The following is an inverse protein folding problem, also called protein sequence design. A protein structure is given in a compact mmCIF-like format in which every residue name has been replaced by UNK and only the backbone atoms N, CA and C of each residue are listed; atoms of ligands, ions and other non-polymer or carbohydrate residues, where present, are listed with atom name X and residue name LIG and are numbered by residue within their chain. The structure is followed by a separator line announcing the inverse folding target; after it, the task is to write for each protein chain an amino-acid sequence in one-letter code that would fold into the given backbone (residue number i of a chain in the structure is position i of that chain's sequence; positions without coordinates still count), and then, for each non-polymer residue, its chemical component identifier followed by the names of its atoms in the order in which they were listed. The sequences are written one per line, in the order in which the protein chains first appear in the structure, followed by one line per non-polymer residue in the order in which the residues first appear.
data_IF_031732923356
#
_entry.id   IF_031732923356
#
_cell.length_a   1.000
_cell.length_b   1.000
_cell.length_c   1.000
_cell.angle_alpha   90.00
_cell.angle_beta   90.00
_cell.angle_gamma   90.00
#
_symmetry.space_group_name_H-M   'P 1'
#
loop_
_entity.id
_entity.type
_entity.pdbx_description
1 polymer ?
#
# COMPACT_ATOMS: atom_id res chain seq x y z
N UNK A 1 -9.83 -42.00 -21.02
CA UNK A 1 -9.51 -41.19 -19.75
C UNK A 1 -8.68 -40.01 -20.27
N UNK A 2 -9.63 -39.11 -20.52
CA UNK A 2 -8.91 -37.59 -21.01
C UNK A 2 -8.58 -36.87 -19.68
N UNK A 3 -7.72 -36.34 -19.59
CA UNK A 3 -6.96 -35.49 -18.37
C UNK A 3 -7.74 -34.22 -18.37
N UNK A 4 -8.16 -34.52 -16.99
CA UNK A 4 -8.99 -33.68 -16.06
C UNK A 4 -8.70 -32.40 -16.22
N UNK A 5 -8.94 -31.65 -17.00
CA UNK A 5 -8.19 -30.24 -17.24
C UNK A 5 -8.26 -29.41 -15.91
N UNK A 6 -7.52 -28.99 -15.54
CA UNK A 6 -7.09 -28.51 -13.94
C UNK A 6 -8.00 -27.57 -14.19
N UNK A 7 -9.08 -26.57 -13.05
CA UNK A 7 -9.84 -25.46 -13.21
C UNK A 7 -8.44 -24.97 -13.16
N UNK A 8 -8.84 -23.56 -14.57
CA UNK A 8 -7.73 -21.87 -14.44
C UNK A 8 -7.66 -21.87 -13.02
N UNK A 9 -6.46 -21.30 -13.35
CA UNK A 9 -6.06 -20.35 -11.86
C UNK A 9 -6.90 -19.27 -11.65
N UNK A 10 -7.36 -19.14 -10.31
CA UNK A 10 -8.17 -18.24 -9.98
C UNK A 10 -7.17 -16.93 -9.77
N UNK A 11 -7.42 -15.90 -10.45
CA UNK A 11 -6.42 -14.71 -10.68
C UNK A 11 -6.20 -13.91 -9.12
N UNK A 12 -7.70 -13.64 -8.65
CA UNK A 12 -7.05 -13.43 -7.23
C UNK A 12 -6.80 -14.11 -6.29
N UNK A 13 -6.49 -15.57 -6.39
CA UNK A 13 -5.87 -16.23 -5.38
C UNK A 13 -4.31 -16.55 -5.70
N UNK A 14 -4.03 -16.24 -7.24
CA UNK A 14 -2.53 -15.51 -7.29
C UNK A 14 -2.00 -14.56 -6.98
N UNK A 15 -2.60 -13.67 -7.25
CA UNK A 15 -2.18 -12.39 -6.80
C UNK A 15 -1.72 -12.19 -5.15
N UNK A 16 -2.86 -13.22 -4.69
CA UNK A 16 -2.32 -13.06 -3.44
C UNK A 16 -0.95 -13.64 -2.87
N UNK A 17 -0.35 -14.54 -3.80
CA UNK A 17 1.01 -14.72 -3.66
C UNK A 17 1.79 -14.11 -4.18
N UNK A 18 1.72 -13.49 -4.81
CA UNK A 18 2.82 -12.29 -5.65
C UNK A 18 2.80 -11.05 -4.30
N UNK A 19 1.99 -10.87 -3.31
CA UNK A 19 2.57 -10.23 -2.07
C UNK A 19 3.50 -10.77 -1.38
N UNK A 20 4.57 -10.30 -1.26
CA UNK A 20 5.97 -10.68 -0.49
C UNK A 20 5.59 -9.99 0.56
N UNK A 21 5.96 -10.24 2.32
CA UNK A 21 6.57 -9.67 3.20
C UNK A 21 8.05 -9.54 3.10
N UNK A 22 8.75 -8.55 3.20
CA UNK A 22 9.93 -7.77 3.74
C UNK A 22 10.64 -7.22 4.53
N UNK A 23 11.74 -7.43 4.94
CA UNK A 23 12.85 -7.12 5.87
C UNK A 23 12.88 -5.96 5.64
N UNK A 24 12.92 -4.62 5.21
CA UNK A 24 13.17 -3.57 4.53
C UNK A 24 12.32 -2.32 4.27
N UNK A 25 12.38 -1.40 4.36
CA UNK A 25 11.16 0.04 3.72
C UNK A 25 11.54 0.42 2.30
N UNK A 26 10.84 1.09 1.84
CA UNK A 26 10.63 1.25 0.20
C UNK A 26 11.52 1.27 -0.70
N UNK A 27 12.51 2.12 0.37
CA UNK A 27 14.01 2.15 -0.26
C UNK A 27 14.88 1.54 -0.25
N UNK A 28 14.81 -0.16 0.31
CA UNK A 28 16.03 -0.86 0.48
C UNK A 28 16.76 -1.04 1.31
N UNK A 29 16.19 -0.21 2.53
CA UNK A 29 17.15 -0.20 3.81
C UNK A 29 16.41 -0.59 5.00
N UNK A 30 16.86 -1.28 5.68
CA UNK A 30 16.21 -1.54 7.56
C UNK A 30 17.02 -0.77 8.20
N UNK A 31 16.02 -1.16 9.49
CA UNK A 31 17.07 -0.38 10.80
C UNK A 31 16.96 -2.10 11.34
N UNK A 32 18.36 -2.55 11.53
CA UNK A 32 18.57 -4.19 12.42
C UNK A 32 20.28 -3.92 13.35
N UNK A 33 19.78 -4.33 14.10
CA UNK A 33 21.16 -4.23 14.58
C UNK A 33 21.90 -2.46 15.79
N UNK A 34 20.63 -1.85 16.02
CA UNK A 34 20.66 -0.75 16.17
C UNK A 34 21.32 0.53 15.36
N UNK A 35 21.29 0.05 14.09
CA UNK A 35 21.44 1.11 13.29
C UNK A 35 21.07 0.60 11.32
N UNK A 36 21.24 1.86 10.91
CA UNK A 36 20.12 1.23 9.37
C UNK A 36 21.41 0.64 8.49
N UNK A 37 20.78 0.06 7.61
CA UNK A 37 21.77 -0.66 6.75
C UNK A 37 21.06 -0.99 5.24
N UNK A 38 21.84 -1.21 4.24
CA UNK A 38 21.23 -1.75 2.95
C UNK A 38 20.45 -3.26 3.21
N UNK A 39 19.62 -3.89 2.64
CA UNK A 39 19.41 -5.18 2.59
C UNK A 39 18.45 -5.09 1.41
N UNK A 40 18.17 -4.49 0.34
CA UNK A 40 17.96 -4.58 -1.07
C UNK A 40 18.40 -3.36 -2.09
N UNK A 41 18.34 -3.19 -3.34
CA UNK A 41 18.85 -2.11 -3.73
C UNK A 41 17.91 -1.41 -3.57
N UNK A 42 18.29 0.20 -3.87
CA UNK A 42 17.01 1.04 -4.07
C UNK A 42 16.18 0.97 -4.87
N UNK A 43 14.64 1.55 -5.46
CA UNK A 43 14.02 1.41 -6.26
C UNK A 43 14.72 2.06 -7.87
N UNK A 44 14.42 1.32 -8.52
CA UNK A 44 14.82 1.33 -9.76
C UNK A 44 13.42 1.75 -10.83
N UNK A 45 13.36 1.98 -11.76
CA UNK A 45 12.43 2.36 -13.64
C UNK A 45 11.18 2.17 -13.12
N UNK A 46 11.37 0.40 -12.70
CA UNK A 46 10.09 -0.39 -12.41
C UNK A 46 9.50 -0.70 -11.28
N UNK A 47 10.14 -0.02 -10.42
CA UNK A 47 9.52 -0.12 -8.91
C UNK A 47 9.55 1.17 -8.54
N UNK A 48 7.55 0.87 -8.34
CA UNK A 48 7.08 2.20 -7.34
C UNK A 48 7.19 2.07 -6.09
N UNK A 49 7.14 3.31 -5.44
CA UNK A 49 7.29 3.08 -4.31
C UNK A 49 5.72 4.16 -3.25
N UNK A 50 5.66 3.58 -2.44
CA UNK A 50 4.43 4.23 -1.91
C UNK A 50 4.83 5.02 -0.74
N UNK A 51 4.65 6.47 -0.81
CA UNK A 51 4.70 7.64 -0.06
C UNK A 51 3.52 7.90 1.27
N UNK A 52 3.78 7.37 2.55
CA UNK A 52 2.57 6.97 3.62
C UNK A 52 2.41 8.33 4.47
N UNK A 53 2.29 9.28 3.63
CA UNK A 53 2.28 10.73 4.12
C UNK A 53 1.47 11.00 4.60
N UNK A 54 1.25 12.57 5.07
CA UNK A 54 0.14 13.43 5.93
C UNK A 54 -0.43 14.88 4.76
N UNK A 55 -1.39 14.82 4.74
CA UNK A 55 -2.32 15.86 3.60
C UNK A 55 -1.50 17.19 3.87
N UNK A 56 -1.20 17.69 5.24
CA UNK A 56 -0.67 18.14 5.53
C UNK A 56 0.82 18.54 4.78
N UNK A 57 1.87 17.71 4.68
CA UNK A 57 2.90 17.70 4.65
C UNK A 57 3.06 18.05 2.38
N UNK A 58 1.75 17.19 2.06
CA UNK A 58 1.95 17.47 0.62
C UNK A 58 0.76 18.87 0.50
N UNK A 59 0.09 19.45 1.16
CA UNK A 59 -0.60 20.30 0.80
C UNK A 59 -0.47 21.80 1.35
N UNK A 60 0.58 21.87 2.33
CA UNK A 60 1.35 23.48 2.81
C UNK A 60 2.33 23.83 2.02
N UNK A 61 2.30 25.11 1.31
CA UNK A 61 3.35 25.33 0.77
C UNK A 61 4.65 25.61 1.94
N UNK A 62 5.89 25.70 1.18
CA UNK A 62 6.98 26.27 2.36
C UNK A 62 7.63 24.91 2.90
N UNK A 63 8.54 25.32 3.81
CA UNK A 63 9.59 24.18 4.44
C UNK A 63 8.89 23.05 5.02
N UNK A 64 7.64 22.63 4.84
CA UNK A 64 6.89 22.00 5.72
C UNK A 64 7.45 20.41 5.30
N UNK A 65 7.56 20.35 4.15
CA UNK A 65 8.24 18.92 3.45
C UNK A 65 9.55 18.84 3.94
N UNK A 66 10.40 19.63 4.78
CA UNK A 66 11.82 19.21 5.28
C UNK A 66 11.75 18.71 6.81
N UNK A 67 10.29 19.03 7.34
CA UNK A 67 9.77 18.00 8.42
C UNK A 67 9.20 16.83 8.44
N UNK A 68 9.53 16.13 7.60
CA UNK A 68 8.62 15.58 7.58
C UNK A 68 9.44 14.18 7.64
N UNK A 69 9.18 13.22 9.10
CA UNK A 69 9.65 12.16 9.52
C UNK A 69 9.87 11.00 8.65
N UNK A 70 9.96 9.80 9.32
CA UNK A 70 9.99 8.45 8.70
C UNK A 70 10.44 7.91 7.64
N UNK A 71 8.93 7.14 7.12
CA UNK A 71 9.41 6.73 5.84
C UNK A 71 9.10 8.31 4.56
N UNK A 72 7.78 8.94 4.62
CA UNK A 72 8.44 10.05 4.07
C UNK A 72 8.91 11.18 3.82
N UNK A 73 10.02 11.13 4.98
CA UNK A 73 11.13 11.86 4.83
C UNK A 73 12.31 11.58 4.10
N UNK A 74 12.44 10.07 4.01
CA UNK A 74 13.12 9.52 3.43
C UNK A 74 12.97 9.24 2.11
N UNK A 75 11.69 9.09 1.83
CA UNK A 75 11.64 9.49 0.34
C UNK A 75 11.57 10.95 -0.36
N UNK A 76 11.21 11.78 0.51
CA UNK A 76 11.35 13.42 0.05
C UNK A 76 13.16 13.43 0.08
N UNK A 77 13.86 13.42 0.66
CA UNK A 77 15.35 13.10 0.28
C UNK A 77 15.43 12.08 -1.13
N UNK A 78 14.88 11.00 -1.17
CA UNK A 78 14.98 10.34 -2.04
C UNK A 78 14.39 10.64 -3.44
N UNK A 79 13.79 11.13 -3.62
CA UNK A 79 12.97 12.35 -4.73
C UNK A 79 13.96 13.41 -5.24
N UNK A 80 14.68 14.13 -4.05
CA UNK A 80 15.08 15.28 -4.29
C UNK A 80 14.41 16.70 -3.89
N UNK A 81 13.14 16.42 -3.36
CA UNK A 81 11.90 17.00 -3.05
C UNK A 81 12.19 17.85 -1.37
N UNK A 82 13.11 17.30 -0.64
CA UNK A 82 12.95 17.48 0.61
C UNK A 82 13.45 19.18 1.18
N UNK A 83 14.27 20.13 0.49
CA UNK A 83 14.05 21.46 0.61
C UNK A 83 14.10 22.08 -0.45
N UNK A 84 13.10 21.42 -1.17
CA UNK A 84 11.80 22.44 -2.21
C UNK A 84 10.83 22.93 -1.51
N UNK A 85 10.35 24.25 -1.67
CA UNK A 85 9.22 24.82 -1.48
C UNK A 85 7.97 24.66 -1.81
N UNK A 86 7.39 23.21 -1.93
CA UNK A 86 6.45 22.80 -1.99
C UNK A 86 6.19 21.85 -3.24
N UNK A 87 5.31 20.47 -3.17
CA UNK A 87 5.43 19.77 -4.18
C UNK A 87 4.37 20.30 -5.35
N UNK A 88 5.02 19.07 -6.70
CA UNK A 88 3.91 19.68 -8.03
C UNK A 88 2.50 20.01 -7.98
N UNK A 89 1.96 21.10 -8.60
CA UNK A 89 1.01 21.37 -8.60
C UNK A 89 -0.47 20.49 -9.01
N UNK A 90 0.17 19.65 -9.60
CA UNK A 90 -0.93 18.14 -9.88
C UNK A 90 -0.91 17.12 -8.31
N UNK A 91 0.41 16.96 -8.37
CA UNK A 91 0.48 16.29 -6.60
C UNK A 91 -0.47 17.17 -5.88
N UNK A 92 -0.36 18.18 -5.44
CA UNK A 92 -1.16 18.85 -4.73
C UNK A 92 -2.41 19.10 -5.08
N UNK A 93 -3.26 19.13 -5.76
CA UNK A 93 -4.50 18.74 -5.96
C UNK A 93 -5.03 17.60 -6.58
N UNK A 94 -4.04 16.57 -6.31
CA UNK A 94 -4.65 15.17 -6.04
C UNK A 94 -4.82 14.62 -4.47
N UNK A 95 -4.21 15.65 -3.69
CA UNK A 95 -4.38 14.90 -2.43
C UNK A 95 -5.13 16.16 -1.82
N UNK A 96 -6.42 15.37 -0.92
CA UNK A 96 -7.43 16.63 -0.10
C UNK A 96 -7.18 16.22 1.08
N UNK A 97 -7.20 14.83 1.59
CA UNK A 97 -7.27 14.44 2.97
C UNK A 97 -6.91 12.76 3.60
N UNK A 98 -7.22 12.63 4.36
CA UNK A 98 -7.10 11.10 4.63
C UNK A 98 -8.18 9.98 3.63
N UNK A 99 -7.24 8.75 2.98
CA UNK A 99 -7.99 8.47 2.16
C UNK A 99 -7.43 8.17 0.65
N UNK A 100 -6.81 9.48 0.57
CA UNK A 100 -6.53 10.05 -0.99
C UNK A 100 -5.47 9.57 -1.35
N UNK A 101 -5.46 8.91 -2.70
CA UNK A 101 -4.08 8.29 -3.62
C UNK A 101 -3.67 9.19 -4.72
N UNK A 102 -2.65 9.51 -5.43
CA UNK A 102 -2.15 10.17 -6.33
C UNK A 102 -0.78 10.04 -6.67
N UNK A 103 -0.79 8.95 -8.22
CA UNK A 103 0.28 8.76 -8.58
C UNK A 103 1.15 9.98 -9.10
N UNK A 104 2.36 9.61 -8.75
CA UNK A 104 3.44 11.30 -10.03
C UNK A 104 5.15 10.23 -10.06
N UNK A 105 5.60 10.77 -10.96
CA UNK A 105 6.65 10.39 -11.88
C UNK A 105 7.50 11.52 -11.78
N UNK A 106 8.52 11.30 -10.81
CA UNK A 106 9.52 12.35 -10.42
C UNK A 106 10.56 12.13 -10.78
N UNK A 107 11.34 13.29 -11.13
CA UNK A 107 12.80 13.24 -12.34
C UNK A 107 12.91 13.02 -13.68
N UNK A 108 13.63 13.81 -14.90
CA UNK A 108 13.72 12.87 -15.82
C UNK A 108 14.94 13.15 -16.26
N UNK A 109 15.64 12.19 -17.39
CA UNK A 109 15.45 11.09 -17.84
C UNK A 109 15.09 9.71 -17.03
N UNK A 110 16.12 9.89 -15.41
CA UNK A 110 15.75 8.47 -14.61
C UNK A 110 14.72 8.87 -13.71
N UNK A 111 13.53 8.70 -14.09
CA UNK A 111 12.35 9.01 -13.20
C UNK A 111 11.92 7.89 -12.64
N UNK A 112 11.21 8.43 -11.22
CA UNK A 112 11.12 7.87 -9.63
C UNK A 112 9.47 8.28 -9.73
N UNK A 113 9.12 6.42 -9.68
CA UNK A 113 7.47 6.18 -9.66
C UNK A 113 6.97 6.10 -7.88
N UNK A 114 6.21 7.39 -7.84
CA UNK A 114 6.13 7.51 -6.54
C UNK A 114 4.53 7.77 -6.44
N UNK A 115 3.81 6.79 -6.05
CA UNK A 115 2.42 6.76 -5.49
C UNK A 115 2.61 7.69 -3.66
N UNK A 116 1.75 8.98 -3.50
CA UNK A 116 1.67 10.07 -2.48
C UNK A 116 0.09 9.21 -1.94
N UNK A 117 0.45 8.38 -0.46
CA UNK A 117 -1.11 7.70 0.26
C UNK A 117 -1.07 8.50 0.90
N UNK A 118 -2.63 9.02 1.57
CA UNK A 118 -2.51 9.80 2.90
C UNK A 118 -3.21 8.48 3.67
N UNK A 119 -2.78 7.77 4.38
CA UNK A 119 -3.01 7.32 5.95
C UNK A 119 -3.94 8.34 6.81
N UNK A 120 -4.99 7.21 7.49
CA UNK A 120 -5.43 8.02 8.54
C UNK A 120 -4.98 8.35 9.88
N UNK A 121 -4.97 9.17 10.61
CA UNK A 121 -4.44 9.50 11.38
C UNK A 121 -5.10 8.60 13.15
N UNK A 122 -5.28 7.70 13.44
CA UNK A 122 -5.72 6.86 14.13
C UNK A 122 -5.97 6.89 15.76
N UNK A 123 -4.68 8.37 15.91
CA UNK A 123 -4.57 9.02 17.19
C UNK A 123 -5.71 10.08 17.12
N UNK A 124 -6.51 10.50 16.30
CA UNK A 124 -7.52 11.48 16.52
C UNK A 124 -8.85 11.31 15.84
N UNK A 125 -8.51 10.69 14.77
CA UNK A 125 -9.61 10.00 13.99
C UNK A 125 -10.81 9.80 14.71
N UNK A 126 -11.41 8.96 16.09
CA UNK A 126 -12.38 9.08 16.98
C UNK A 126 -12.89 9.97 17.26
N UNK A 127 -12.13 11.07 17.92
CA UNK A 127 -13.09 12.35 18.18
C UNK A 127 -13.30 13.35 16.77
N UNK A 128 -12.35 13.25 15.57
CA UNK A 128 -12.77 14.21 14.57
C UNK A 128 -14.04 13.23 13.88
N UNK A 129 -14.08 12.44 13.56
CA UNK A 129 -14.73 11.09 12.54
C UNK A 129 -16.17 10.08 13.20
N UNK A 130 -15.76 10.27 14.28
CA UNK A 130 -16.82 9.24 15.31
C UNK A 130 -17.53 9.47 16.72
N UNK A 131 -16.89 10.88 16.84
CA UNK A 131 -17.63 11.57 18.04
C UNK A 131 -17.29 10.75 19.36
N UNK A 132 -18.45 9.86 19.84
CA UNK A 132 -18.22 8.87 21.25
C UNK A 132 -18.29 7.64 21.25
N UNK A 133 -18.06 7.92 19.34
CA UNK A 133 -17.76 5.74 19.26
C UNK A 133 -16.30 5.60 19.02
N UNK A 134 -16.15 4.56 19.55
CA UNK A 134 -14.91 4.13 19.67
C UNK A 134 -14.21 3.56 18.76
N UNK A 135 -12.62 4.06 18.18
CA UNK A 135 -11.79 3.22 17.27
C UNK A 135 -11.95 2.16 17.17
N UNK A 136 -12.94 1.26 16.64
CA UNK A 136 -12.76 -0.17 16.92
C UNK A 136 -11.29 -0.72 15.76
N UNK A 137 -10.94 -1.89 15.69
CA UNK A 137 -9.90 -2.37 14.31
C UNK A 137 -10.65 -3.14 12.95
N UNK A 138 -11.77 -3.03 13.07
CA UNK A 138 -13.01 -3.72 12.07
C UNK A 138 -13.26 -2.16 11.52
N UNK A 139 -13.33 -0.79 12.49
CA UNK A 139 -13.44 0.54 11.42
C UNK A 139 -12.43 0.35 10.79
N UNK A 140 -10.96 0.82 11.30
CA UNK A 140 -9.98 0.54 10.91
C UNK A 140 -9.47 -0.45 9.57
N UNK A 141 -9.52 -1.10 9.67
CA UNK A 141 -9.44 -2.16 8.53
C UNK A 141 -10.37 -1.76 7.19
N UNK A 142 -11.95 -1.85 7.82
CA UNK A 142 -12.48 -0.89 6.37
C UNK A 142 -12.19 0.45 5.61
N UNK A 143 -11.60 1.23 6.58
CA UNK A 143 -11.72 2.37 5.97
C UNK A 143 -9.36 2.00 5.28
N UNK A 144 -8.74 1.23 5.65
CA UNK A 144 -7.34 0.76 4.98
C UNK A 144 -7.72 -0.25 3.82
N UNK A 145 -9.08 -0.66 4.02
CA UNK A 145 -9.30 -1.72 2.78
C UNK A 145 -9.80 -0.82 1.29
N UNK A 146 -10.59 0.47 1.77
CA UNK A 146 -10.82 1.18 0.68
C UNK A 146 -9.28 2.20 0.65
N UNK A 147 -8.46 2.72 0.78
CA UNK A 147 -7.43 3.55 0.82
C UNK A 147 -6.29 2.33 -0.11
N UNK A 148 -6.24 0.79 -0.05
CA UNK A 148 -5.27 0.18 -0.52
C UNK A 148 -6.02 -0.17 -2.13
N UNK A 149 -7.53 -0.44 -1.62
CA UNK A 149 -8.03 -0.55 -3.00
C UNK A 149 -7.45 1.08 -4.16
N UNK A 150 -7.83 1.74 -3.74
CA UNK A 150 -7.49 3.00 -4.63
C UNK A 150 -5.95 2.89 -5.37
N UNK A 151 -4.96 2.83 -3.84
CA UNK A 151 -3.50 2.43 -3.89
C UNK A 151 -3.32 1.37 -5.15
N UNK A 152 -4.01 0.32 -5.17
CA UNK A 152 -3.55 -0.55 -6.07
C UNK A 152 -4.30 -0.63 -7.69
N UNK A 153 -5.59 0.10 -7.66
CA UNK A 153 -5.76 0.16 -8.67
C UNK A 153 -5.01 1.63 -9.57
N UNK A 154 -4.33 2.56 -8.68
CA UNK A 154 -3.81 3.42 -8.80
C UNK A 154 -2.26 3.13 -9.69
N UNK A 155 -1.88 1.75 -9.05
CA UNK A 155 -0.62 1.32 -9.33
C UNK A 155 -1.00 1.23 -10.77
N UNK A 156 -2.27 -0.25 -10.99
CA UNK A 156 -2.73 -1.03 -12.47
C UNK A 156 -2.44 0.22 -13.05
N UNK A 157 -2.83 1.20 -12.93
CA UNK A 157 -2.74 1.77 -14.27
C UNK A 157 -1.67 2.92 -14.81
N UNK A 158 0.00 2.75 -13.93
CA UNK A 158 0.63 3.41 -13.95
C UNK A 158 2.06 2.50 -14.44
N UNK A 159 2.26 1.87 -15.11
CA UNK A 159 2.91 0.54 -15.77
C UNK A 159 4.24 -0.20 -14.94
N UNK A 160 4.98 0.29 -13.64
CA UNK A 160 5.56 -0.58 -13.33
C UNK A 160 5.01 -1.91 -12.36
N UNK A 161 5.65 -3.04 -12.90
CA UNK A 161 5.58 -4.14 -12.49
C UNK A 161 5.64 -4.21 -11.15
N UNK A 162 6.76 -3.91 -10.10
CA UNK A 162 6.99 -3.74 -8.99
C UNK A 162 6.60 -2.74 -8.71
N UNK A 163 5.55 -3.03 -6.73
CA UNK A 163 5.16 -2.14 -5.91
C UNK A 163 5.81 -2.47 -4.71
N UNK A 164 6.66 -1.57 -4.11
CA UNK A 164 7.08 -1.32 -2.57
C UNK A 164 6.12 -0.52 -1.78
N UNK A 165 5.34 -0.93 -0.83
CA UNK A 165 4.26 -0.51 -0.23
C UNK A 165 4.73 -0.72 1.54
N UNK A 166 4.93 0.40 2.25
CA UNK A 166 4.53 -0.04 3.77
C UNK A 166 3.19 -0.11 4.47
N UNK A 167 2.99 -1.03 5.84
CA UNK A 167 1.60 -1.07 6.28
C UNK A 167 1.18 0.76 6.87
N UNK A 168 0.47 1.25 6.03
CA UNK A 168 -0.30 2.59 5.75
C UNK A 168 -0.83 2.87 7.28
N UNK A 169 -0.61 3.62 7.86
CA UNK A 169 -0.86 4.38 9.22
C UNK A 169 -0.48 3.29 10.15
N UNK A 170 0.35 2.32 10.15
CA UNK A 170 1.18 1.58 10.84
C UNK A 170 2.09 2.20 11.80
N UNK A 171 2.43 2.88 11.68
CA UNK A 171 4.07 3.69 13.03
C UNK A 171 3.49 4.54 13.82
N UNK A 172 3.98 6.36 13.51
CA UNK A 172 2.98 7.22 14.32
C UNK A 172 1.41 7.04 14.47
N UNK A 173 0.82 7.23 13.38
CA UNK A 173 -0.63 6.92 13.19
C UNK A 173 -1.46 6.23 13.58
N UNK A 174 -1.24 4.57 14.34
CA UNK A 174 -1.44 3.66 14.38
C UNK A 174 -2.69 4.22 15.67
N UNK A 175 -1.80 5.24 16.69
CA UNK A 175 -2.39 5.52 17.86
C UNK A 175 -2.83 4.19 18.91
N UNK A 176 -3.81 3.75 19.23
CA UNK A 176 -4.15 2.78 20.49
C UNK A 176 -4.15 1.72 19.44
N UNK A 177 -4.13 1.23 17.94
CA UNK A 177 -4.19 0.19 17.56
C UNK A 177 -3.01 -0.25 17.12
N UNK A 178 -1.77 0.07 17.22
CA UNK A 178 -0.27 -0.17 16.81
C UNK A 178 -0.40 -1.66 17.28
N UNK A 179 -0.73 -2.47 18.87
CA UNK A 179 -0.67 -4.05 18.57
C UNK A 179 -1.70 -4.72 17.41
N UNK A 180 -2.61 -4.09 16.79
CA UNK A 180 -3.28 -5.02 15.56
C UNK A 180 -2.67 -4.38 14.55
N UNK A 181 -2.49 -3.55 14.21
CA UNK A 181 -1.61 -3.22 13.09
C UNK A 181 -1.26 -4.28 12.09
N UNK A 182 -0.65 -5.16 12.48
CA UNK A 182 -0.52 -6.52 11.95
C UNK A 182 -1.35 -7.10 10.76
N UNK A 183 -2.07 -7.41 11.86
CA UNK A 183 -3.49 -8.19 11.30
C UNK A 183 -4.79 -7.33 10.45
N UNK A 184 -5.01 -6.20 10.67
CA UNK A 184 -5.53 -5.14 9.99
C UNK A 184 -4.75 -4.44 9.20
N UNK A 185 -3.69 -4.47 8.82
CA UNK A 185 -2.92 -4.27 7.15
C UNK A 185 -3.17 -5.36 6.70
N UNK A 186 -3.36 -6.92 6.72
CA UNK A 186 -3.02 -8.02 6.23
C UNK A 186 -4.31 -8.24 5.61
N UNK A 187 -5.62 -8.26 6.66
CA UNK A 187 -6.41 -8.16 6.25
C UNK A 187 -7.30 -7.05 5.16
N UNK A 188 -6.87 -6.17 5.36
CA UNK A 188 -7.24 -4.50 4.59
C UNK A 188 -6.71 -4.84 3.34
N UNK A 189 -5.61 -5.50 3.25
CA UNK A 189 -4.63 -5.40 2.25
C UNK A 189 -5.74 -6.96 0.73
N UNK A 190 -6.18 -7.79 2.03
CA UNK A 190 -6.99 -8.72 1.55
C UNK A 190 -8.25 -8.61 0.51
N UNK A 191 -9.05 -7.75 1.39
CA UNK A 191 -10.37 -7.25 1.12
C UNK A 191 -10.01 -6.21 0.18
N UNK A 192 -8.82 -5.26 -0.25
CA UNK A 192 -8.91 -4.47 -1.08
C UNK A 192 -8.27 -5.20 -2.27
N UNK A 193 -8.13 -5.95 -2.52
CA UNK A 193 -7.50 -7.07 -3.85
C UNK A 193 -8.82 -7.79 -4.09
N UNK A 194 -9.50 -8.08 -3.00
CA UNK A 194 -11.01 -8.91 -3.72
C UNK A 194 -12.17 -7.87 -4.17
N UNK A 195 -11.26 -6.41 -3.72
CA UNK A 195 -12.67 -4.75 -4.06
C UNK A 195 -12.18 -4.95 -5.59
N UNK A 196 -10.72 -4.85 -5.81
CA UNK A 196 -10.33 -4.41 -7.49
C UNK A 196 -10.88 -5.07 -8.47
N UNK A 197 -10.25 -6.74 -7.89
CA UNK A 197 -11.07 -8.07 -8.87
C UNK A 197 -12.76 -7.37 -9.30
N UNK A 198 -13.35 -7.37 -8.37
CA UNK A 198 -14.48 -7.12 -8.08
C UNK A 198 -15.15 -5.50 -9.26
N UNK A 199 -14.37 -4.59 -8.90
CA UNK A 199 -14.26 -3.62 -9.56
C UNK A 199 -13.87 -2.68 -10.75
N UNK A 200 -12.85 -3.80 -11.65
CA UNK A 200 -12.29 -3.56 -12.50
C UNK A 200 -12.48 -3.37 -14.01
N UNK A 201 -13.54 -3.74 -13.91
CA UNK A 201 -14.77 -4.14 -15.44
C UNK A 201 -14.74 -3.08 -15.61
N UNK A 202 -13.79 -2.24 -16.33
CA UNK A 202 -14.11 -0.75 -16.88
C UNK A 202 -14.62 -1.38 -18.36
N UNK A 203 -15.76 -1.35 -18.82
CA UNK A 203 -16.50 -0.82 -20.01
C UNK A 203 -16.14 -0.11 -21.21
N UNK A 204 -14.96 -0.55 -22.01
CA UNK A 204 -14.57 0.50 -22.92
C UNK A 204 -15.38 -0.30 -24.60
N UNK A 205 -15.62 1.27 -25.33
CA UNK A 205 -16.07 0.75 -26.66
C UNK A 205 -15.87 -0.48 -27.42
N UNK A 206 -14.76 -0.64 -26.87
CA UNK A 206 -14.67 -1.63 -28.17
C UNK A 206 -13.92 -3.16 -27.94
N UNK A 207 -13.81 -3.64 -26.44
CA UNK A 207 -13.28 -4.43 -25.48
C UNK A 207 -13.44 -4.24 -23.94
N UNK A 208 -13.87 -4.70 -22.98
CA UNK A 208 -13.45 -5.31 -21.75
C UNK A 208 -12.11 -5.32 -21.58
N UNK A 209 -11.48 -4.47 -21.08
CA UNK A 209 -9.94 -4.70 -20.31
C UNK A 209 -9.76 -4.75 -18.76
N UNK A 210 -10.09 -5.49 -18.20
CA UNK A 210 -9.43 -6.04 -16.60
C UNK A 210 -8.33 -5.16 -16.67
N UNK A 211 -8.22 -4.09 -16.49
CA UNK A 211 -6.63 -3.08 -16.36
C UNK A 211 -6.39 -3.59 -15.02
N UNK A 212 -6.73 -4.27 -14.01
CA UNK A 212 -6.81 -5.01 -12.50
C UNK A 212 -5.95 -6.20 -12.70
N UNK A 213 -6.25 -7.16 -13.84
CA UNK A 213 -6.08 -8.57 -13.85
C UNK A 213 -4.99 -8.60 -14.82
N UNK A 214 -4.84 -7.51 -15.57
CA UNK A 214 -4.06 -7.50 -16.74
C UNK A 214 -2.24 -7.45 -15.66
N UNK A 215 -2.61 -6.43 -14.65
CA UNK A 215 -1.85 -5.73 -13.50
C UNK A 215 -0.92 -6.60 -12.86
N UNK A 216 -2.26 -7.52 -12.08
CA UNK A 216 -2.04 -8.75 -11.75
C UNK A 216 -1.37 -9.84 -11.87
N UNK A 217 -1.81 -10.55 -12.95
CA UNK A 217 -0.50 -11.33 -13.95
C UNK A 217 0.79 -11.08 -13.85
N UNK A 218 1.59 -10.11 -13.80
CA UNK A 218 2.66 -9.91 -13.83
C UNK A 218 3.71 -8.60 -12.68
N UNK A 219 2.37 -8.85 -11.67
CA UNK A 219 2.81 -7.64 -10.56
C UNK A 219 3.44 -8.19 -9.55
N UNK A 220 4.61 -7.54 -8.84
CA UNK A 220 4.78 -8.48 -7.60
C UNK A 220 4.57 -6.78 -6.43
N UNK A 221 3.94 -7.39 -5.31
CA UNK A 221 4.07 -6.36 -4.28
C UNK A 221 4.81 -6.60 -3.20
N UNK A 222 5.70 -5.80 -2.69
CA UNK A 222 6.41 -5.84 -1.21
C UNK A 222 6.06 -5.26 -0.61
N UNK A 223 5.61 -5.78 0.66
CA UNK A 223 5.26 -5.34 2.03
C UNK A 223 6.09 -5.08 2.90
N UNK A 224 6.91 -3.62 2.66
CA UNK A 224 7.86 -3.52 3.25
C UNK A 224 7.53 -3.41 4.85
N UNK A 225 8.61 -3.99 5.68
CA UNK A 225 8.67 -3.49 7.10
C UNK A 225 10.30 -3.26 7.21
N UNK A 226 10.56 -1.94 7.91
CA UNK A 226 11.34 -1.16 7.97
C UNK A 226 11.95 -1.82 9.34
N UNK A 227 11.00 -2.13 10.44
CA UNK A 227 12.16 -2.29 11.76
C UNK A 227 11.94 -3.72 11.33
N UNK A 228 12.86 -4.27 11.79
CA UNK A 228 13.03 -5.79 12.45
C UNK A 228 12.52 -6.12 13.06
N UNK A 229 12.13 -5.63 14.42
CA UNK A 229 11.65 -5.93 15.63
C UNK A 229 9.89 -6.84 15.11
N UNK A 230 9.71 -5.79 14.19
CA UNK A 230 8.22 -5.76 12.91
C UNK A 230 7.79 -6.95 12.30
N UNK A 231 8.64 -7.42 11.71
CA UNK A 231 8.58 -8.24 10.54
C UNK A 231 8.38 -9.30 11.17
N UNK A 232 8.57 -10.55 11.66
CA UNK A 232 8.03 -11.26 11.96
C UNK A 232 6.44 -11.81 12.62
N UNK A 233 6.22 -9.99 12.92
CA UNK A 233 4.91 -9.75 13.16
C UNK A 233 3.67 -9.75 12.52
N UNK A 234 3.97 -9.51 11.18
CA UNK A 234 3.35 -8.89 9.59
C UNK A 234 3.63 -9.94 8.86
N UNK A 235 5.03 -11.21 8.62
CA UNK A 235 4.79 -11.87 8.23
C UNK A 235 4.10 -13.07 8.65
N UNK A 236 4.02 -13.06 10.01
CA UNK A 236 3.07 -13.86 10.57
C UNK A 236 1.30 -13.51 10.10
N UNK A 237 1.11 -12.21 10.60
CA UNK A 237 -0.32 -11.84 9.89
C UNK A 237 -0.82 -12.21 9.06
N UNK A 238 0.50 -11.85 7.41
CA UNK A 238 0.31 -11.57 6.60
C UNK A 238 -0.30 -13.72 6.15
N UNK A 239 0.34 -14.56 6.50
CA UNK A 239 0.17 -16.04 6.27
C UNK A 239 -1.40 -16.64 6.83
N UNK A 240 -1.50 -16.08 8.28
CA UNK A 240 -2.38 -16.15 9.03
C UNK A 240 -3.60 -15.70 8.41
N UNK A 241 -4.03 -14.92 7.46
CA UNK A 241 -4.76 -13.87 6.79
C UNK A 241 -5.20 -14.57 5.35
N UNK A 242 -3.99 -14.99 4.71
CA UNK A 242 -4.09 -15.64 3.22
C UNK A 242 -4.86 -17.21 3.44
N UNK A 243 -4.39 -18.17 4.89
CA UNK A 243 -4.44 -19.16 4.96
C UNK A 243 -6.64 -19.14 5.47
N UNK A 244 -6.91 -18.12 6.49
CA UNK A 244 -7.91 -17.98 6.62
C UNK A 244 -8.66 -17.50 5.27
N UNK A 245 -8.85 -16.65 4.39
CA UNK A 245 -9.59 -16.85 3.23
C UNK A 245 -9.48 -17.82 2.55
N UNK A 246 -8.25 -18.32 2.30
CA UNK A 246 -8.34 -19.77 1.11
C UNK A 246 -9.18 -20.82 1.83
N UNK A 247 -8.97 -21.29 3.29
CA UNK A 247 -10.27 -21.78 3.84
C UNK A 247 -11.57 -21.45 3.16
N UNK A 248 -11.78 -20.11 3.73
CA UNK A 248 -13.19 -19.60 3.38
C UNK A 248 -14.05 -19.68 2.13
N UNK A 249 -13.19 -19.80 0.90
CA UNK A 249 -13.38 -19.43 -0.36
C UNK A 249 -13.90 -21.51 -0.56
N UNK A 250 -13.05 -22.22 -0.03
CA UNK A 250 -13.12 -23.95 0.12
C UNK A 250 -14.40 -24.52 0.16
N UNK A 251 -15.31 -23.70 1.41
CA UNK A 251 -16.21 -23.97 2.04
C UNK A 251 -17.52 -23.66 1.55
N UNK A 252 -17.52 -22.06 0.59
CA UNK A 252 -18.30 -21.63 -0.08
C UNK A 252 -18.45 -22.54 -1.49
N UNK A 253 -17.66 -22.99 -2.10
CA UNK A 253 -17.14 -23.72 -3.48
C UNK A 253 -17.70 -25.35 -3.11
N UNK A 254 -18.06 -25.70 -1.94
CA UNK A 254 -18.67 -27.29 -1.70
C UNK A 254 -19.97 -27.09 -1.12
N UNK A 255 -21.03 -25.82 -1.04
CA UNK A 255 -22.38 -25.51 -0.91
C UNK A 255 -23.40 -25.38 -2.83
#
# INVERSE_FOLDING_TARGET
MGPCASKPPDPAHDFMKAVVVRNYGVLGKRMAGGGEEAAAPAPDKHTMIVDPCSARFVRTQGCAIADAGGASGAIYEFIGYRDDAGFPADVVNGIEREGDVFYHKYGWPNSKHVIHCVGYDFRTYAKRELGDLALSPEIARDLLAKLYERLLMETAKSGPSTLRLVPVSAGIFAGPLLGDMPAITAEALLDAMAACFASSKMVGAKAEKDVFADYAAHATVELCVYLERDFARYEAAWKAAVAKRVATDSTRSQK
#
